data_IF_742215341092
#
_entry.id   IF_742215341092
#
_cell.length_a   1.000
_cell.length_b   1.000
_cell.length_c   1.000
_cell.angle_alpha   90.00
_cell.angle_beta   90.00
_cell.angle_gamma   90.00
#
_symmetry.space_group_name_H-M   'P 1'
#
loop_
_entity.id
_entity.type
_entity.pdbx_description
1 polymer ?
#
# COMPACT_ATOMS: atom_id res chain seq x y z
N UNK A 1 21.80 -36.00 -10.07
CA UNK A 1 21.41 -34.90 -9.24
C UNK A 1 20.09 -34.13 -9.74
N UNK A 2 20.30 -34.04 -10.96
CA UNK A 2 18.82 -32.96 -11.39
C UNK A 2 17.67 -34.43 -11.18
N UNK A 3 17.48 -35.60 -11.18
CA UNK A 3 16.20 -36.25 -11.03
C UNK A 3 15.96 -36.20 -9.84
N UNK A 4 16.71 -36.34 -8.68
CA UNK A 4 16.14 -36.55 -7.36
C UNK A 4 15.50 -34.67 -6.74
N UNK A 5 15.80 -33.74 -7.61
CA UNK A 5 15.24 -32.64 -7.58
C UNK A 5 13.52 -32.89 -7.84
N UNK A 6 13.65 -32.85 -9.11
CA UNK A 6 11.78 -33.18 -9.77
C UNK A 6 11.27 -34.06 -8.52
N UNK A 7 12.06 -34.77 -8.28
CA UNK A 7 10.78 -35.99 -7.33
C UNK A 7 10.65 -35.65 -6.40
N UNK A 8 11.35 -34.09 -5.55
CA UNK A 8 11.62 -34.27 -4.16
C UNK A 8 10.40 -32.58 -4.56
N UNK A 9 10.35 -32.27 -5.55
CA UNK A 9 9.72 -30.81 -5.87
C UNK A 9 7.80 -31.65 -6.01
N UNK A 10 7.66 -33.04 -6.93
CA UNK A 10 6.48 -33.91 -6.80
C UNK A 10 5.50 -34.10 -5.45
N UNK A 11 7.16 -34.75 -4.67
CA UNK A 11 6.75 -35.17 -3.34
C UNK A 11 6.33 -33.96 -2.38
N UNK A 12 6.74 -32.82 -2.50
CA UNK A 12 6.61 -31.72 -2.03
C UNK A 12 4.80 -31.06 -2.02
N UNK A 13 4.77 -31.58 -2.69
CA UNK A 13 2.81 -31.23 -3.59
C UNK A 13 1.79 -31.30 -2.69
N UNK A 14 2.13 -33.03 -1.86
CA UNK A 14 1.24 -33.71 -1.14
C UNK A 14 1.07 -33.54 0.61
N UNK A 15 1.91 -32.54 0.21
CA UNK A 15 1.48 -32.16 2.42
C UNK A 15 1.20 -30.50 2.11
N UNK A 16 0.95 -29.85 1.29
CA UNK A 16 0.24 -28.54 0.92
C UNK A 16 -0.99 -28.28 1.47
N UNK A 17 -1.01 -27.69 2.53
CA UNK A 17 -2.95 -27.40 2.91
C UNK A 17 -2.99 -25.87 2.04
N UNK A 18 -3.22 -26.08 1.08
CA UNK A 18 -3.28 -25.12 0.13
C UNK A 18 -4.47 -24.17 0.30
N UNK A 19 -5.55 -24.72 0.52
CA UNK A 19 -6.86 -23.99 1.19
C UNK A 19 -6.72 -22.83 1.35
N UNK A 20 -5.57 -22.31 3.01
CA UNK A 20 -5.73 -21.12 4.33
C UNK A 20 -5.32 -20.53 3.49
N UNK A 21 -4.43 -20.44 2.46
CA UNK A 21 -3.69 -19.31 1.95
C UNK A 21 -3.69 -19.04 0.27
N UNK A 22 -3.81 -17.52 0.47
CA UNK A 22 -4.26 -16.39 -0.64
C UNK A 22 -2.99 -15.77 -1.11
N UNK A 23 -2.95 -15.32 -2.22
CA UNK A 23 -2.31 -13.96 -3.03
C UNK A 23 -3.49 -12.98 -3.50
N UNK A 24 -2.98 -12.35 -3.66
CA UNK A 24 -3.83 -10.58 -4.05
C UNK A 24 -3.10 -9.67 -4.40
N UNK A 25 -3.28 -9.08 -5.83
CA UNK A 25 -2.75 -7.66 -6.55
C UNK A 25 -3.38 -6.24 -5.52
N UNK A 26 -2.69 -5.60 -5.40
CA UNK A 26 -3.93 -3.62 -5.30
C UNK A 26 -3.37 -3.19 -6.26
N UNK A 27 -3.88 -2.47 -6.96
CA UNK A 27 -3.82 -1.32 -7.93
C UNK A 27 -4.85 -0.07 -7.08
N UNK A 28 -4.39 1.15 -7.06
CA UNK A 28 -5.46 2.03 -7.09
C UNK A 28 -4.52 3.39 -6.81
N UNK A 29 -5.19 4.87 -6.82
CA UNK A 29 -4.64 5.79 -6.26
C UNK A 29 -4.27 6.27 -4.84
N UNK A 30 -3.12 7.00 -4.89
CA UNK A 30 -2.42 7.74 -3.65
C UNK A 30 -2.99 9.14 -3.72
N UNK A 31 -2.93 9.69 -2.46
CA UNK A 31 -3.22 11.31 -2.49
C UNK A 31 -2.40 11.69 -1.04
N UNK A 32 -1.82 12.97 -1.25
CA UNK A 32 -1.10 13.56 0.29
C UNK A 32 -2.07 13.96 1.19
N UNK A 33 -2.09 13.81 2.60
CA UNK A 33 -3.09 14.71 3.16
C UNK A 33 -2.16 15.35 4.57
N UNK A 34 -1.60 16.23 3.95
CA UNK A 34 -0.94 17.24 5.14
C UNK A 34 -1.13 18.45 4.87
N UNK A 35 -0.09 19.08 5.32
CA UNK A 35 0.24 20.81 5.54
C UNK A 35 0.03 21.16 4.34
N UNK A 36 0.28 20.44 2.98
CA UNK A 36 0.82 21.16 1.47
C UNK A 36 -0.73 21.06 0.76
N UNK A 37 -1.64 20.07 1.37
CA UNK A 37 -2.92 20.09 1.24
C UNK A 37 -3.99 20.19 1.90
N UNK A 38 -3.94 20.67 3.05
CA UNK A 38 -4.78 20.67 4.23
C UNK A 38 -5.54 22.12 3.72
N UNK A 39 -5.27 22.99 2.80
CA UNK A 39 -6.18 24.39 2.41
C UNK A 39 -6.66 23.69 0.99
N UNK A 40 -6.45 22.62 0.38
CA UNK A 40 -7.46 22.14 -0.72
C UNK A 40 -8.71 20.89 -0.05
N UNK A 41 -9.41 21.50 0.62
CA UNK A 41 -10.77 20.49 0.59
C UNK A 41 -11.16 19.83 -0.55
N UNK A 42 -10.48 18.66 -1.00
CA UNK A 42 -11.24 18.25 -1.84
C UNK A 42 -9.72 17.04 -2.65
N UNK A 43 -9.95 16.27 -3.34
CA UNK A 43 -8.54 15.65 -3.39
C UNK A 43 -8.50 15.87 -4.72
N UNK A 44 -7.56 16.43 -5.04
CA UNK A 44 -7.20 17.13 -6.37
C UNK A 44 -5.96 15.57 -7.42
N UNK A 45 -6.90 15.67 -8.16
CA UNK A 45 -6.64 14.41 -9.06
C UNK A 45 -5.38 14.68 -9.61
N UNK A 46 -4.77 15.71 -9.95
CA UNK A 46 -3.30 16.52 -10.98
C UNK A 46 -2.16 15.64 -9.67
N UNK A 47 -3.19 15.82 -8.29
CA UNK A 47 -1.45 15.38 -7.37
C UNK A 47 -2.01 14.00 -6.86
N UNK A 48 -3.11 13.11 -7.50
CA UNK A 48 -3.17 11.44 -6.85
C UNK A 48 -1.95 10.98 -8.08
N UNK A 49 -1.32 10.45 -7.32
CA UNK A 49 0.02 9.34 -7.63
C UNK A 49 -0.93 7.82 -7.67
N UNK A 50 0.13 7.29 -8.57
CA UNK A 50 -0.10 5.54 -8.65
C UNK A 50 -0.15 5.14 -7.64
N UNK A 51 -0.65 3.79 -7.36
CA UNK A 51 -0.14 2.86 -6.10
C UNK A 51 -0.66 1.36 -6.56
N UNK A 52 0.25 1.00 -6.14
CA UNK A 52 -0.10 -0.73 -6.71
C UNK A 52 0.89 -1.74 -5.35
N UNK A 53 0.52 -3.08 -5.42
CA UNK A 53 0.93 -3.49 -4.24
C UNK A 53 0.43 -5.30 -4.44
N UNK A 54 1.38 -5.84 -3.49
CA UNK A 54 0.60 -7.52 -3.36
C UNK A 54 0.80 -7.97 -1.42
N UNK A 55 -0.24 -8.59 -1.39
CA UNK A 55 -0.35 -9.45 -0.09
C UNK A 55 -0.54 -11.00 -0.03
N UNK A 56 -0.18 -11.67 0.72
CA UNK A 56 -0.34 -12.71 1.44
C UNK A 56 -1.67 -12.82 2.44
N UNK A 57 -2.73 -13.71 2.25
CA UNK A 57 -3.17 -13.73 3.50
C UNK A 57 -3.30 -15.20 3.94
N UNK A 58 -3.08 -15.56 4.82
CA UNK A 58 -3.42 -16.75 5.42
C UNK A 58 -4.45 -16.96 6.74
N UNK A 59 -5.76 -17.81 5.97
CA UNK A 59 -6.99 -18.15 7.03
C UNK A 59 -6.69 -19.21 7.68
N UNK A 60 -5.98 -18.19 8.84
CA UNK A 60 -6.18 -18.92 10.31
C UNK A 60 -7.59 -20.42 10.96
N UNK A 61 -8.32 -19.16 10.48
CA UNK A 61 -9.93 -19.79 11.13
C UNK A 61 -10.90 -18.98 10.25
N UNK A 62 -12.16 -19.08 10.11
CA UNK A 62 -13.03 -19.13 9.37
C UNK A 62 -13.65 -17.52 9.70
N UNK A 63 -13.10 -17.21 10.81
CA UNK A 63 -13.12 -16.10 11.28
C UNK A 63 -11.85 -14.56 11.19
N UNK A 64 -10.53 -15.24 11.40
CA UNK A 64 -8.99 -15.11 11.50
C UNK A 64 -8.14 -15.29 10.59
N UNK A 65 -8.06 -14.12 9.95
CA UNK A 65 -6.35 -14.12 8.98
C UNK A 65 -5.74 -13.40 9.03
N UNK A 66 -3.96 -13.76 8.83
CA UNK A 66 -2.74 -13.08 8.86
C UNK A 66 -2.70 -12.75 7.60
N UNK A 67 -2.37 -11.79 7.31
CA UNK A 67 -2.18 -10.49 6.04
C UNK A 67 -0.15 -9.98 6.01
N UNK A 68 0.41 -10.17 5.29
CA UNK A 68 1.70 -10.12 4.58
C UNK A 68 1.25 -9.04 3.58
N UNK A 69 1.74 -7.96 3.59
CA UNK A 69 1.57 -6.61 2.19
C UNK A 69 2.46 -6.03 2.31
N UNK A 70 2.95 -6.01 0.53
CA UNK A 70 3.56 -5.33 0.53
C UNK A 70 3.31 -3.91 -0.82
N UNK A 71 2.86 -2.47 -0.07
CA UNK A 71 2.83 -1.96 -1.40
C UNK A 71 3.52 -0.37 -1.50
N UNK A 72 3.26 0.12 -3.14
CA UNK A 72 4.15 1.00 -3.43
C UNK A 72 3.27 2.39 -3.49
N UNK A 73 3.10 3.25 -3.22
CA UNK A 73 2.38 4.47 -3.38
C UNK A 73 3.29 6.03 -4.07
N UNK A 74 2.62 6.21 -5.22
CA UNK A 74 3.12 7.62 -5.59
C UNK A 74 2.36 8.44 -4.70
N UNK A 75 3.15 9.52 -4.09
CA UNK A 75 2.20 10.81 -3.19
C UNK A 75 2.96 12.39 -3.87
N UNK A 76 1.89 13.53 -3.22
CA UNK A 76 2.58 14.56 -3.64
C UNK A 76 1.77 15.21 -3.12
N UNK A 77 2.28 16.84 -3.26
CA UNK A 77 1.31 17.73 -2.51
C UNK A 77 2.11 19.35 -3.93
N UNK A 78 1.00 20.27 -3.90
CA UNK A 78 1.99 21.44 -3.85
C UNK A 78 0.87 22.62 -3.67
N UNK A 79 1.25 23.88 -3.17
CA UNK A 79 0.49 25.11 -2.74
C UNK A 79 0.18 25.46 -4.02
N UNK A 80 0.63 25.40 -5.46
CA UNK A 80 -0.08 26.02 -6.56
C UNK A 80 -1.50 26.31 -6.33
N UNK A 81 -2.01 24.53 -5.78
CA UNK A 81 -3.64 24.30 -5.86
C UNK A 81 -4.23 24.89 -4.86
N UNK A 82 -3.65 25.23 -3.68
CA UNK A 82 -4.12 26.37 -2.23
C UNK A 82 -5.16 27.07 -2.46
N UNK A 83 -6.39 27.12 -1.78
CA UNK A 83 -7.57 28.36 -1.64
C UNK A 83 -6.64 29.41 -1.40
N UNK A 84 -5.87 29.47 -0.03
CA UNK A 84 -5.46 31.24 0.62
C UNK A 84 -4.17 31.52 -0.78
N UNK A 85 -3.95 32.58 -0.91
CA UNK A 85 -3.03 33.31 -1.73
C UNK A 85 -1.84 33.40 -0.75
N UNK A 86 -2.01 33.18 -0.03
CA UNK A 86 -0.52 33.85 1.00
C UNK A 86 0.37 32.53 1.30
N UNK A 87 -0.73 30.71 1.11
CA UNK A 87 0.08 29.93 0.80
C UNK A 87 0.71 29.46 -0.46
N UNK A 88 -0.55 29.96 -1.67
CA UNK A 88 0.61 30.24 -2.79
C UNK A 88 1.63 30.42 -3.22
N UNK A 89 1.50 31.77 -2.26
CA UNK A 89 2.86 32.77 -2.71
C UNK A 89 4.39 32.16 -2.05
N UNK A 90 4.28 31.07 -1.21
CA UNK A 90 4.98 29.74 -0.44
C UNK A 90 5.37 29.43 -2.05
N UNK A 91 5.38 29.11 -2.99
CA UNK A 91 5.00 28.25 -3.94
C UNK A 91 5.93 26.65 -3.43
N UNK A 92 5.59 26.09 -2.78
CA UNK A 92 6.07 25.00 -2.34
C UNK A 92 5.35 23.83 -2.98
N UNK A 93 6.28 23.04 -3.20
CA UNK A 93 5.30 21.46 -3.64
C UNK A 93 6.83 20.16 -3.52
N UNK A 94 5.86 19.07 -3.35
CA UNK A 94 7.53 17.83 -3.64
C UNK A 94 6.27 16.52 -3.91
N UNK A 95 7.04 15.52 -4.11
CA UNK A 95 6.57 14.18 -4.96
C UNK A 95 7.67 13.56 -3.59
N UNK A 96 7.01 12.13 -3.63
CA UNK A 96 7.33 10.95 -2.79
C UNK A 96 7.21 9.87 -3.48
N UNK A 97 8.08 8.50 -3.23
CA UNK A 97 7.25 7.69 -3.71
C UNK A 97 7.85 6.98 -2.12
N UNK A 98 6.43 6.22 -1.43
CA UNK A 98 6.47 5.41 -0.92
C UNK A 98 6.58 3.80 -1.12
N UNK A 99 7.39 2.86 -0.37
CA UNK A 99 7.15 1.66 -0.19
C UNK A 99 7.02 1.37 1.56
N UNK A 100 5.96 0.55 1.06
CA UNK A 100 5.26 -0.28 2.46
C UNK A 100 5.41 -1.73 2.82
N UNK A 101 5.93 -2.12 3.92
CA UNK A 101 5.33 -3.30 4.02
C UNK A 101 4.88 -3.86 5.60
N UNK A 102 3.88 -4.44 5.93
CA UNK A 102 3.17 -4.38 6.63
C UNK A 102 2.47 -6.21 6.84
N UNK A 103 2.40 -6.58 8.05
CA UNK A 103 1.91 -7.87 9.09
C UNK A 103 0.75 -7.11 9.83
N UNK A 104 -0.43 -7.62 9.58
CA UNK A 104 -1.84 -7.67 10.09
C UNK A 104 -2.23 -8.79 10.64
N UNK A 105 -3.39 -8.71 11.25
CA UNK A 105 -4.62 -9.78 11.19
C UNK A 105 -6.29 -8.92 10.64
N UNK A 106 -6.86 -9.92 10.26
CA UNK A 106 -8.03 -9.65 9.50
C UNK A 106 -8.99 -10.52 10.14
N UNK A 107 -10.08 -9.97 10.93
CA UNK A 107 -11.46 -10.98 11.47
C UNK A 107 -12.74 -10.27 10.53
N UNK A 108 -13.24 -11.40 9.99
CA UNK A 108 -14.02 -11.59 9.35
C UNK A 108 -15.23 -11.61 10.15
N UNK A 109 -15.87 -10.88 10.03
CA UNK A 109 -16.92 -10.25 10.69
C UNK A 109 -18.50 -11.67 10.44
N UNK A 110 -18.66 -12.37 9.32
CA UNK A 110 -19.64 -13.21 9.02
C UNK A 110 -19.17 -14.27 8.44
N UNK A 111 -17.23 -14.77 8.94
CA UNK A 111 -16.91 -15.68 8.13
C UNK A 111 -16.39 -15.79 7.16
N UNK A 112 -15.56 -16.24 6.92
CA UNK A 112 -15.00 -16.44 5.40
C UNK A 112 -15.14 -17.79 4.80
N UNK A 113 -15.87 -18.50 3.59
CA UNK A 113 -16.28 -19.57 3.57
C UNK A 113 -15.45 -19.95 1.93
N UNK A 114 -14.53 -20.15 1.56
CA UNK A 114 -14.25 -19.72 0.32
C UNK A 114 -14.94 -21.01 -0.58
N UNK A 115 -15.31 -22.30 -0.29
CA UNK A 115 -15.73 -23.28 -0.70
C UNK A 115 -17.60 -23.13 -0.77
N UNK A 116 -18.27 -22.16 0.26
CA UNK A 116 -20.03 -22.18 0.15
C UNK A 116 -20.28 -21.01 -0.75
N UNK A 117 -21.01 -21.37 -1.89
CA UNK A 117 -20.80 -19.90 -3.16
C UNK A 117 -22.24 -19.49 -2.50
N UNK A 118 -23.11 -19.99 -1.55
CA UNK A 118 -24.06 -19.22 -1.46
C UNK A 118 -23.73 -17.98 0.00
N UNK A 119 -22.57 -17.68 0.59
CA UNK A 119 -22.06 -16.84 1.17
C UNK A 119 -20.60 -15.99 0.47
N UNK A 120 -20.49 -15.55 -0.91
CA UNK A 120 -19.41 -15.29 -1.29
C UNK A 120 -19.10 -13.53 -0.74
N UNK A 121 -19.51 -13.31 -0.08
CA UNK A 121 -19.33 -11.75 0.68
C UNK A 121 -19.29 -11.84 2.56
N UNK A 122 -17.69 -11.60 2.80
CA UNK A 122 -17.57 -11.55 4.43
C UNK A 122 -16.74 -10.24 4.50
N UNK A 123 -17.50 -9.05 5.09
CA UNK A 123 -17.08 -7.94 5.53
C UNK A 123 -16.05 -8.10 6.83
N UNK A 124 -15.33 -7.58 6.92
CA UNK A 124 -13.64 -7.71 7.79
C UNK A 124 -13.12 -5.97 8.44
N UNK A 125 -13.52 -6.56 9.28
CA UNK A 125 -11.82 -5.29 10.21
C UNK A 125 -10.26 -6.22 10.29
N UNK A 126 -9.48 -5.03 9.89
CA UNK A 126 -8.44 -5.39 9.80
C UNK A 126 -7.41 -4.40 10.84
N UNK A 127 -6.16 -4.83 11.42
CA UNK A 127 -5.31 -4.38 12.08
C UNK A 127 -3.99 -4.61 11.69
N UNK A 128 -2.90 -3.99 11.93
CA UNK A 128 -1.56 -4.42 12.39
C UNK A 128 -0.32 -3.28 11.90
N UNK A 129 0.72 -3.54 11.64
CA UNK A 129 1.62 -3.05 12.27
C UNK A 129 2.36 -3.04 10.32
N UNK A 130 2.80 -1.45 10.18
CA UNK A 130 3.81 -1.31 8.54
C UNK A 130 5.35 -0.39 9.07
N UNK A 131 5.52 -0.83 8.30
CA UNK A 131 7.32 -0.49 8.23
C UNK A 131 7.37 0.78 6.66
N UNK A 132 7.12 1.77 6.83
CA UNK A 132 7.41 2.10 5.55
C UNK A 132 8.70 3.50 5.10
N UNK A 133 9.24 3.37 4.10
CA UNK A 133 10.12 4.04 3.35
C UNK A 133 9.67 4.88 2.64
N UNK A 134 10.14 6.28 2.50
CA UNK A 134 10.04 6.99 1.18
C UNK A 134 10.98 8.39 1.08
N UNK A 135 11.16 8.85 -0.20
CA UNK A 135 12.00 9.58 -0.05
C UNK A 135 11.82 11.03 -1.17
N UNK A 136 11.65 12.01 -0.53
CA UNK A 136 10.57 13.36 -0.81
C UNK A 136 11.61 14.06 -2.06
N UNK A 137 11.28 14.48 -3.12
CA UNK A 137 11.65 15.10 -3.90
C UNK A 137 10.69 16.31 -4.28
N UNK A 138 11.80 17.69 -5.02
CA UNK A 138 10.97 18.66 -5.79
C UNK A 138 11.59 19.06 -6.52
N UNK A 139 10.92 20.05 -7.43
CA UNK A 139 11.77 20.48 -8.52
C UNK A 139 11.57 21.95 -8.69
N UNK A 140 13.65 22.00 -8.35
CA UNK A 140 14.05 23.36 -8.00
C UNK A 140 14.68 23.87 -9.38
N UNK A 141 14.44 24.86 -9.78
CA UNK A 141 15.28 25.62 -11.13
C UNK A 141 15.42 24.37 -12.23
N UNK A 142 14.74 23.45 -12.34
CA UNK A 142 14.91 22.65 -13.62
C UNK A 142 15.70 21.22 -13.00
N UNK A 143 16.04 21.36 -11.78
CA UNK A 143 16.65 20.37 -11.35
C UNK A 143 16.05 19.75 -9.89
N UNK A 144 15.85 18.25 -10.14
CA UNK A 144 15.01 17.27 -8.99
C UNK A 144 16.11 17.41 -7.96
N UNK A 145 15.65 17.70 -6.47
CA UNK A 145 16.31 18.03 -5.59
C UNK A 145 15.82 16.88 -4.25
N UNK A 146 16.33 16.24 -3.67
CA UNK A 146 16.29 15.54 -2.64
C UNK A 146 16.22 16.30 -1.02
N UNK A 147 14.95 15.98 -0.82
CA UNK A 147 14.31 16.82 0.34
C UNK A 147 14.73 16.93 1.68
N UNK A 148 15.22 15.35 1.65
CA UNK A 148 15.64 14.50 3.28
C UNK A 148 16.60 14.86 3.61
N UNK A 149 18.06 15.48 2.68
CA UNK A 149 19.45 15.88 3.50
C UNK A 149 19.08 17.09 3.48
N UNK A 150 17.99 17.66 3.34
CA UNK A 150 17.82 19.53 3.46
C UNK A 150 17.07 19.60 4.45
N UNK A 151 16.48 18.45 5.33
CA UNK A 151 15.29 19.09 6.75
C UNK A 151 14.27 19.46 6.44
N UNK A 152 14.18 19.58 4.86
CA UNK A 152 12.46 20.38 4.77
C UNK A 152 11.35 19.26 4.53
N UNK A 153 11.99 18.55 4.27
CA UNK A 153 10.42 17.02 4.52
C UNK A 153 11.39 15.99 4.30
N UNK A 154 10.83 15.11 5.75
CA UNK A 154 10.94 14.05 6.01
C UNK A 154 12.06 13.73 7.04
#
# INVERSE_FOLDING_TARGET
>A
MKNGLVLFLLLSGLALNAQNLEAGLLLGGSNYRGDLSENSQRIILSETGGSAGAFLRWNVHRFVSLRLGFQFAQVGGTDANARDEAIRTRNLSFRSNIFEGMLGVEWNILGYQPYNLQSGFSPYLFGGVALFGYNPVTDYQGSVVRLQPLGTEG
#
